data_IF_279210247247
#
_entry.id   IF_279210247247
#
_cell.length_a   1.000
_cell.length_b   1.000
_cell.length_c   1.000
_cell.angle_alpha   90.00
_cell.angle_beta   90.00
_cell.angle_gamma   90.00
#
_symmetry.space_group_name_H-M   'P 1'
#
loop_
_entity.id
_entity.type
_entity.pdbx_description
1 polymer ?
#
# COMPACT_ATOMS: atom_id res chain seq x y z
N UNK A 1 -2.23 3.29 -1.64
CA UNK A 1 -2.32 2.12 -1.37
C UNK A 1 -3.48 1.54 -2.19
N UNK A 2 -4.16 0.18 -2.49
CA UNK A 2 -4.87 -0.59 -3.27
C UNK A 2 -5.78 -1.58 -2.74
N UNK A 3 -6.61 -1.24 -2.23
CA UNK A 3 -7.64 -2.32 -1.56
C UNK A 3 -8.28 -2.84 -2.37
N UNK A 4 -9.57 -3.86 -1.73
CA UNK A 4 -10.54 -4.54 -3.14
C UNK A 4 -10.81 -5.91 -3.33
N UNK A 5 -11.25 -6.58 -3.72
CA UNK A 5 -12.04 -8.37 -3.77
C UNK A 5 -10.39 -8.77 -4.86
N UNK A 6 -10.36 -10.42 -4.71
CA UNK A 6 -9.95 -10.54 -5.45
C UNK A 6 -10.07 -10.66 -7.05
N UNK A 7 -9.40 -10.48 -8.06
CA UNK A 7 -9.33 -10.36 -8.97
C UNK A 7 -10.36 -9.01 -10.18
N UNK A 8 -10.09 -7.97 -9.25
CA UNK A 8 -10.52 -6.85 -9.45
C UNK A 8 -9.98 -5.86 -10.24
N UNK A 9 -8.28 -5.97 -10.26
CA UNK A 9 -7.73 -5.29 -10.97
C UNK A 9 -6.65 -4.50 -10.62
N UNK A 10 -7.22 -4.66 -8.65
CA UNK A 10 -5.52 -3.99 -8.00
C UNK A 10 -4.08 -3.91 -8.43
N UNK A 11 -3.70 -5.41 -9.09
CA UNK A 11 -2.54 -5.63 -9.59
C UNK A 11 -2.07 -4.86 -11.16
N UNK A 12 -2.94 -4.82 -12.00
CA UNK A 12 -3.44 -4.22 -12.70
C UNK A 12 -2.71 -2.35 -12.47
N UNK A 13 -3.81 -1.86 -11.69
CA UNK A 13 -3.88 -0.39 -11.14
C UNK A 13 -2.79 -0.59 -10.74
N UNK A 14 -1.50 -1.10 -9.68
CA UNK A 14 -0.60 -0.71 -9.48
C UNK A 14 0.68 -0.65 -10.49
N UNK A 15 0.34 -1.84 -11.85
CA UNK A 15 1.36 -1.01 -12.51
C UNK A 15 1.35 -0.11 -13.37
N UNK A 16 -0.25 0.23 -13.38
CA UNK A 16 -0.03 1.16 -14.25
C UNK A 16 -0.42 2.98 -13.54
N UNK A 17 -0.02 3.18 -12.39
CA UNK A 17 0.94 4.01 -11.52
C UNK A 17 1.63 3.50 -11.50
N UNK A 18 2.99 2.38 -11.76
CA UNK A 18 4.35 2.69 -11.57
C UNK A 18 4.87 3.17 -13.00
N UNK A 19 4.32 2.73 -14.11
CA UNK A 19 4.48 3.14 -15.40
C UNK A 19 4.23 4.84 -15.74
N UNK A 20 3.06 5.49 -14.88
CA UNK A 20 2.85 6.87 -14.80
C UNK A 20 3.96 7.99 -13.73
N UNK A 21 4.30 6.96 -12.84
CA UNK A 21 5.42 7.29 -11.76
C UNK A 21 6.95 7.31 -12.44
N UNK A 22 7.16 6.18 -13.29
CA UNK A 22 8.41 6.43 -14.13
C UNK A 22 8.40 7.34 -14.71
N UNK A 23 7.60 7.22 -15.67
CA UNK A 23 7.32 8.18 -16.82
C UNK A 23 7.33 9.84 -16.09
N UNK A 24 6.91 9.89 -15.18
CA UNK A 24 7.04 11.54 -14.45
C UNK A 24 8.52 11.71 -13.30
N UNK A 25 9.49 10.71 -13.42
CA UNK A 25 10.85 10.82 -13.19
C UNK A 25 10.83 10.09 -11.80
N UNK A 26 9.48 9.18 -11.25
CA UNK A 26 9.59 9.23 -9.89
C UNK A 26 10.24 7.55 -9.95
N UNK A 27 10.73 6.88 -9.15
CA UNK A 27 11.34 5.27 -8.93
C UNK A 27 9.86 4.36 -8.40
N UNK A 28 8.59 3.73 -8.97
CA UNK A 28 8.26 3.10 -8.49
C UNK A 28 8.81 1.97 -7.51
N UNK A 29 8.33 1.44 -6.23
CA UNK A 29 8.23 0.44 -5.69
C UNK A 29 7.15 -0.46 -5.18
N UNK A 30 6.78 -1.29 -5.53
CA UNK A 30 5.97 -2.33 -5.34
C UNK A 30 5.88 -3.29 -4.12
N UNK A 31 5.37 -2.40 -2.88
CA UNK A 31 5.82 -3.43 -1.65
C UNK A 31 4.07 -3.90 -1.27
N UNK A 32 3.53 -5.49 -1.41
CA UNK A 32 2.69 -5.82 -0.39
C UNK A 32 3.06 -5.50 1.15
N UNK A 33 1.60 -5.80 1.43
CA UNK A 33 1.87 -5.61 3.13
C UNK A 33 2.17 -7.50 3.05
N UNK A 34 1.77 -8.71 2.38
CA UNK A 34 2.19 -9.79 2.19
C UNK A 34 3.23 -10.35 1.28
N UNK A 35 4.47 -9.25 1.32
CA UNK A 35 5.33 -9.36 1.23
C UNK A 35 6.72 -10.86 1.61
N UNK A 36 6.41 -10.28 3.22
CA UNK A 36 6.82 -11.20 4.00
C UNK A 36 6.77 -12.85 4.01
N UNK A 37 5.11 -13.31 3.84
CA UNK A 37 4.18 -14.14 3.69
C UNK A 37 4.71 -15.50 2.31
N UNK A 38 4.30 -14.02 1.22
CA UNK A 38 4.91 -14.38 -0.06
C UNK A 38 6.18 -14.89 0.13
N UNK A 39 7.09 -14.43 0.61
CA UNK A 39 8.77 -14.61 0.58
C UNK A 39 8.40 -16.01 1.28
N UNK A 40 8.15 -16.27 2.42
CA UNK A 40 7.74 -17.53 3.53
C UNK A 40 7.41 -18.82 2.40
N UNK A 41 6.27 -18.77 1.43
CA UNK A 41 6.02 -19.47 1.04
C UNK A 41 7.08 -20.10 -0.18
N UNK A 42 7.53 -19.15 -1.14
CA UNK A 42 8.65 -19.55 -1.60
C UNK A 42 9.79 -20.15 -1.25
N UNK A 43 10.39 -19.64 -0.26
CA UNK A 43 11.36 -20.59 0.29
C UNK A 43 10.87 -22.32 0.87
N UNK A 44 9.34 -22.04 0.54
CA UNK A 44 8.49 -23.61 1.02
C UNK A 44 8.24 -24.38 -0.77
N UNK A 45 9.16 -23.31 -1.53
CA UNK A 45 8.79 -23.97 -2.97
C UNK A 45 7.47 -23.60 -3.71
N UNK A 46 6.72 -23.34 -2.94
CA UNK A 46 5.03 -23.01 -3.20
C UNK A 46 5.47 -21.51 -4.30
N UNK A 47 4.45 -21.74 -5.17
CA UNK A 47 4.47 -20.02 -6.13
C UNK A 47 3.51 -20.22 -6.78
N UNK A 48 2.82 -19.04 -7.43
CA UNK A 48 1.66 -18.93 -8.48
C UNK A 48 1.88 -19.90 -9.31
N UNK A 49 2.60 -19.58 -10.09
CA UNK A 49 2.74 -20.51 -11.42
C UNK A 49 2.85 -21.68 -11.06
N UNK A 50 3.53 -22.70 -9.91
CA UNK A 50 4.26 -23.71 -9.85
C UNK A 50 2.50 -25.18 -9.43
N UNK A 51 2.40 -24.31 -7.96
CA UNK A 51 1.03 -24.83 -7.03
C UNK A 51 0.43 -24.05 -6.67
N UNK A 52 -0.72 -23.59 -7.23
CA UNK A 52 -1.42 -22.36 -6.91
C UNK A 52 -2.12 -22.56 -5.57
N UNK A 53 -2.88 -23.79 -5.84
CA UNK A 53 -3.89 -24.54 -4.51
C UNK A 53 -2.74 -23.98 -3.01
N UNK A 54 -1.67 -25.13 -3.01
CA UNK A 54 -0.40 -24.85 -1.91
C UNK A 54 -0.47 -24.00 -1.69
N UNK A 55 0.13 -23.33 -2.61
CA UNK A 55 0.53 -21.93 -2.04
C UNK A 55 -0.59 -21.13 -1.71
N UNK A 56 -1.70 -20.94 -1.78
CA UNK A 56 -2.68 -20.53 -1.64
C UNK A 56 -3.09 -20.72 -0.58
N UNK A 57 -3.26 -22.24 0.19
CA UNK A 57 -3.75 -22.63 1.31
C UNK A 57 -2.24 -22.51 2.23
N UNK A 58 -1.72 -22.53 1.89
CA UNK A 58 -0.06 -21.87 2.71
C UNK A 58 -0.21 -20.76 3.07
N UNK A 59 -0.48 -19.98 2.33
CA UNK A 59 -0.25 -17.94 2.30
C UNK A 59 -1.94 -17.82 3.58
N UNK A 60 -2.75 -18.47 3.17
CA UNK A 60 -4.00 -18.64 4.40
C UNK A 60 -4.07 -18.95 5.50
N UNK A 61 -3.53 -20.37 5.98
CA UNK A 61 -3.13 -20.75 7.30
C UNK A 61 -1.93 -19.92 7.56
N UNK A 62 -0.85 -19.85 6.92
CA UNK A 62 0.28 -18.97 8.15
C UNK A 62 -0.52 -17.43 7.76
N UNK A 63 -1.23 -16.75 7.11
CA UNK A 63 -1.88 -15.59 7.54
C UNK A 63 -2.49 -15.99 8.67
N UNK A 64 -3.66 -15.70 8.45
CA UNK A 64 -4.17 -16.39 9.52
C UNK A 64 -3.74 -16.40 10.64
N UNK A 65 -2.86 -17.87 11.13
CA UNK A 65 -2.09 -18.24 12.23
C UNK A 65 -1.82 -17.06 12.90
N UNK A 66 -0.62 -16.01 12.50
CA UNK A 66 -0.20 -15.30 12.80
C UNK A 66 -0.76 -14.05 13.30
N UNK A 67 -1.88 -13.75 12.72
CA UNK A 67 -2.72 -12.78 13.08
C UNK A 67 -3.63 -12.85 14.26
N UNK A 68 -4.17 -14.31 14.76
CA UNK A 68 -4.41 -14.79 16.07
C UNK A 68 -3.52 -14.33 17.15
N UNK A 69 -2.27 -14.88 16.53
CA UNK A 69 -1.13 -14.39 17.56
C UNK A 69 -0.96 -12.89 18.24
N UNK A 70 -0.60 -12.17 17.23
CA UNK A 70 -0.71 -10.51 16.70
C UNK A 70 -1.46 -10.09 15.69
N UNK A 71 -2.71 -9.56 15.81
CA UNK A 71 -3.36 -8.69 14.47
C UNK A 71 -2.52 -8.27 14.05
N UNK A 72 -1.82 -7.31 14.25
CA UNK A 72 -0.56 -6.35 13.78
C UNK A 72 0.67 -6.89 13.07
N UNK A 73 0.97 -8.28 13.77
CA UNK A 73 2.20 -9.01 12.76
C UNK A 73 2.28 -8.82 11.15
N UNK A 74 1.64 -8.82 10.27
CA UNK A 74 1.58 -8.50 9.00
C UNK A 74 1.76 -6.70 8.60
N UNK A 75 0.93 -6.11 9.56
CA UNK A 75 1.55 -4.57 9.56
C UNK A 75 2.96 -4.24 10.04
N UNK A 76 3.60 -5.06 10.78
CA UNK A 76 4.80 -4.62 11.48
C UNK A 76 6.02 -5.17 10.46
N UNK A 77 5.59 -6.21 9.72
CA UNK A 77 6.72 -6.89 8.55
C UNK A 77 6.61 -6.05 7.67
N UNK A 78 5.54 -5.28 7.24
CA UNK A 78 5.41 -4.52 6.16
C UNK A 78 6.41 -3.25 6.98
N UNK A 79 6.13 -2.31 7.71
CA UNK A 79 7.03 -1.68 8.47
C UNK A 79 8.13 -1.55 8.21
N UNK A 80 8.69 -3.00 8.94
CA UNK A 80 9.97 -3.49 8.79
C UNK A 80 10.88 -3.22 7.07
N UNK A 81 9.78 -3.71 6.34
CA UNK A 81 10.25 -3.88 5.04
C UNK A 81 10.57 -2.55 4.59
N UNK A 82 9.85 -1.64 4.93
CA UNK A 82 9.66 -0.13 4.53
C UNK A 82 11.17 0.22 4.98
N UNK A 83 11.18 0.33 6.16
CA UNK A 83 12.54 0.45 7.07
C UNK A 83 13.88 0.24 6.10
N UNK A 84 13.69 -1.07 5.99
CA UNK A 84 14.63 -1.66 5.39
C UNK A 84 15.08 -0.74 3.92
N UNK A 85 13.93 -0.79 3.01
CA UNK A 85 13.88 0.03 2.37
C UNK A 85 14.74 1.40 2.28
N UNK A 86 14.46 2.19 3.08
CA UNK A 86 14.90 3.28 3.36
C UNK A 86 16.64 3.20 3.75
N UNK A 87 16.76 2.29 4.78
CA UNK A 87 18.33 2.19 5.01
C UNK A 87 19.05 2.07 3.99
N UNK A 88 18.75 1.08 3.15
CA UNK A 88 19.20 0.72 1.77
C UNK A 88 19.86 1.94 1.12
N UNK A 89 18.49 2.85 0.64
CA UNK A 89 18.43 3.80 0.21
C UNK A 89 19.50 5.05 0.61
N UNK A 90 19.45 5.29 2.08
CA UNK A 90 20.03 6.51 3.04
C UNK A 90 21.11 5.74 2.31
N UNK A 91 21.79 4.65 2.30
CA UNK A 91 23.28 3.98 2.23
C UNK A 91 24.09 4.20 0.87
N UNK A 92 23.02 3.91 -0.05
CA UNK A 92 23.53 4.12 -1.15
C UNK A 92 23.00 5.79 -1.76
N UNK A 93 22.90 7.00 -1.23
CA UNK A 93 22.63 8.14 -1.33
C UNK A 93 24.43 8.57 -0.37
N UNK A 94 24.40 8.01 0.32
CA UNK A 94 25.66 8.54 1.25
C UNK A 94 27.09 7.91 -0.03
N UNK A 95 26.96 7.15 -0.79
CA UNK A 95 27.94 6.40 -1.51
C UNK A 95 27.91 7.37 -2.97
N UNK A 96 26.75 8.03 -2.98
CA UNK A 96 26.90 8.34 -4.99
C UNK A 96 25.09 9.67 -4.54
N UNK A 97 25.51 10.65 -3.80
CA UNK A 97 24.14 11.32 -4.02
C UNK A 97 23.43 11.71 -5.43
N UNK A 98 23.63 11.56 -6.72
CA UNK A 98 23.56 11.61 -8.08
C UNK A 98 22.46 10.70 -8.09
N UNK A 99 22.18 9.51 -7.32
CA UNK A 99 21.04 8.92 -7.59
C UNK A 99 19.85 8.79 -7.14
N UNK A 100 19.46 9.86 -6.65
CA UNK A 100 18.62 10.33 -5.93
C UNK A 100 17.49 10.41 -7.20
N UNK A 101 16.35 9.86 -6.30
CA UNK A 101 15.03 10.10 -7.42
C UNK A 101 14.16 9.56 -6.40
N UNK A 102 12.99 10.37 -6.21
CA UNK A 102 11.80 10.53 -5.29
C UNK A 102 11.21 8.97 -5.47
N UNK A 103 10.91 8.09 -4.42
CA UNK A 103 10.43 6.91 -4.29
C UNK A 103 8.89 7.17 -4.23
N UNK A 104 8.41 6.24 -4.70
CA UNK A 104 6.45 6.37 -5.32
C UNK A 104 6.42 4.76 -4.82
N UNK A 105 6.34 4.45 -3.57
CA UNK A 105 5.90 3.17 -2.50
C UNK A 105 4.16 2.57 -3.18
N UNK A 106 3.85 2.04 -3.65
CA UNK A 106 2.55 1.15 -3.99
C UNK A 106 2.29 0.11 -3.39
N UNK A 107 1.32 0.02 -2.67
CA UNK A 107 0.66 -1.48 -2.04
C UNK A 107 -0.83 -2.08 -2.74
N UNK A 108 -0.53 -3.03 -3.09
CA UNK A 108 -1.65 -3.41 -4.44
C UNK A 108 -2.30 -4.30 -3.94
N UNK A 109 -2.03 -4.83 -2.34
CA UNK A 109 -2.88 -6.04 -1.31
C UNK A 109 -3.57 -5.91 -0.38
N UNK A 110 -3.83 -4.33 0.11
CA UNK A 110 -4.69 -4.23 1.36
C UNK A 110 -5.88 -4.66 1.67
N UNK A 111 -6.08 -5.70 2.51
CA UNK A 111 -7.08 -5.96 2.79
C UNK A 111 -7.98 -6.46 4.45
N UNK A 112 -7.24 -5.54 5.02
CA UNK A 112 -7.56 -5.69 6.56
C UNK A 112 -7.54 -4.06 6.80
N UNK A 113 -8.49 -3.73 7.84
CA UNK A 113 -8.76 -2.61 8.18
C UNK A 113 -7.51 -1.84 9.35
N UNK A 114 -6.92 -2.78 9.98
CA UNK A 114 -5.30 -2.33 10.59
C UNK A 114 -4.44 -1.98 9.57
N UNK A 115 -4.45 -2.55 8.03
CA UNK A 115 -3.39 -2.55 6.95
C UNK A 115 -4.15 -1.15 6.60
N UNK A 116 -5.45 -0.52 6.44
CA UNK A 116 -5.72 0.78 5.84
C UNK A 116 -5.24 1.50 6.95
N UNK A 117 -5.59 1.57 8.73
CA UNK A 117 -5.49 2.66 9.06
C UNK A 117 -3.84 3.06 9.05
N UNK A 118 -2.69 1.73 9.54
CA UNK A 118 -1.59 2.07 9.25
C UNK A 118 -1.09 3.02 7.58
N UNK A 119 -1.58 2.45 6.39
CA UNK A 119 -1.61 3.45 5.51
C UNK A 119 -2.11 5.19 5.84
N UNK A 120 -2.97 5.15 6.57
CA UNK A 120 -3.59 6.67 7.12
C UNK A 120 -2.72 6.77 7.90
N UNK A 121 -1.89 6.54 9.01
CA UNK A 121 -0.99 7.06 9.82
C UNK A 121 0.16 7.73 9.22
N UNK A 122 0.69 7.12 7.78
CA UNK A 122 1.47 7.50 7.26
C UNK A 122 1.31 8.12 5.94
N UNK A 123 0.14 9.04 5.89
CA UNK A 123 -0.47 9.86 5.37
C UNK A 123 -0.58 9.09 3.66
N UNK A 124 -0.81 7.84 3.43
CA UNK A 124 -0.87 7.13 2.29
C UNK A 124 -2.16 7.84 1.62
N UNK A 125 -2.04 7.68 0.40
CA UNK A 125 -3.48 7.78 -0.60
C UNK A 125 -3.87 6.20 -0.65
N UNK A 126 -5.45 6.40 -0.23
CA UNK A 126 -5.89 4.79 -0.21
C UNK A 126 -6.95 5.13 -1.68
N UNK A 127 -6.92 4.01 -2.09
CA UNK A 127 -7.60 3.42 -2.90
C UNK A 127 -8.37 2.09 -3.11
N UNK A 128 -9.86 2.13 -3.24
CA UNK A 128 -10.42 0.91 -3.31
C UNK A 128 -11.11 0.48 -5.07
N UNK A 129 -10.54 -0.57 -4.98
CA UNK A 129 -11.14 -1.15 -6.69
C UNK A 129 -12.22 -1.57 -6.58
N UNK A 130 -13.17 -1.28 -7.11
CA UNK A 130 -15.14 -2.30 -7.06
C UNK A 130 -14.42 -3.35 -8.33
N UNK A 131 -15.48 -4.48 -8.48
CA UNK A 131 -15.31 -4.61 -9.65
C UNK A 131 -16.98 -4.42 -10.05
N UNK A 132 -17.86 -3.61 -8.99
CA UNK A 132 -19.16 -3.10 -9.65
C UNK A 132 -20.02 -4.39 -9.78
N UNK A 133 -20.79 -4.20 -11.09
CA UNK A 133 -21.75 -4.73 -11.50
C UNK A 133 -20.99 -6.27 -12.21
N UNK A 134 -20.12 -6.18 -12.69
CA UNK A 134 -19.21 -7.42 -13.41
C UNK A 134 -19.44 -8.45 -12.46
N UNK A 135 -19.44 -9.53 -13.15
CA UNK A 135 -19.60 -11.16 -12.47
C UNK A 135 -18.50 -11.45 -12.37
N UNK A 136 -17.78 -11.80 -11.24
CA UNK A 136 -16.48 -12.40 -11.26
C UNK A 136 -16.24 -13.40 -11.41
N UNK A 137 -15.63 -14.41 -12.38
CA UNK A 137 -15.57 -16.17 -12.58
C UNK A 137 -15.76 -16.92 -10.94
N UNK A 138 -17.05 -17.88 -11.46
CA UNK A 138 -17.47 -18.69 -10.44
C UNK A 138 -16.49 -19.98 -9.74
N UNK A 139 -14.98 -19.85 -10.91
CA UNK A 139 -14.26 -20.67 -10.22
C UNK A 139 -13.10 -20.08 -8.56
N UNK A 140 -13.27 -18.90 -8.96
CA UNK A 140 -13.17 -18.25 -7.71
C UNK A 140 -13.80 -17.74 -6.18
N UNK A 141 -15.44 -18.40 -6.64
CA UNK A 141 -15.93 -18.34 -5.49
C UNK A 141 -15.96 -18.39 -3.91
N UNK A 142 -15.36 -19.56 -3.94
CA UNK A 142 -14.66 -20.26 -2.47
C UNK A 142 -13.67 -19.20 -2.10
N UNK A 143 -13.15 -18.28 -2.77
CA UNK A 143 -11.86 -17.04 -2.54
C UNK A 143 -12.36 -16.37 -1.94
N UNK A 144 -14.06 -16.13 -2.09
CA UNK A 144 -14.53 -14.91 -1.33
C UNK A 144 -15.26 -14.91 -0.16
N UNK A 145 -15.06 -16.31 0.55
CA UNK A 145 -15.70 -16.42 1.63
C UNK A 145 -14.65 -16.93 2.71
N UNK A 146 -13.24 -16.11 2.17
CA UNK A 146 -11.96 -16.25 3.14
C UNK A 146 -12.03 -14.79 3.44
N UNK A 147 -11.76 -14.83 5.04
CA UNK A 147 -11.47 -13.62 5.92
C UNK A 147 -10.89 -12.71 5.46
N UNK A 148 -9.55 -12.21 4.83
CA UNK A 148 -9.09 -11.44 4.19
C UNK A 148 -9.61 -10.62 3.25
N UNK A 149 -11.48 -11.29 2.67
CA UNK A 149 -12.11 -10.25 1.65
C UNK A 149 -13.46 -9.76 2.37
N UNK A 150 -13.43 -9.80 3.86
CA UNK A 150 -14.51 -9.75 4.25
C UNK A 150 -14.67 -7.79 4.29
N UNK A 151 -13.66 -7.67 4.78
CA UNK A 151 -14.06 -6.01 3.90
C UNK A 151 -13.82 -5.40 2.85
N UNK A 152 -13.67 -5.57 1.75
CA UNK A 152 -13.97 -5.80 0.58
C UNK A 152 -15.26 -6.03 0.53
N UNK A 153 -16.34 -7.49 0.89
CA UNK A 153 -17.41 -7.74 0.60
C UNK A 153 -18.42 -6.58 1.06
N UNK A 154 -17.73 -6.18 2.49
CA UNK A 154 -18.48 -5.27 3.42
C UNK A 154 -18.89 -3.64 2.50
N UNK A 155 -18.13 -3.49 2.19
CA UNK A 155 -17.52 -1.77 0.77
C UNK A 155 -18.83 -2.30 0.00
N UNK A 156 -18.58 -3.83 -0.82
CA UNK A 156 -19.26 -4.05 -2.19
C UNK A 156 -21.09 -4.19 -1.76
N UNK A 157 -21.04 -4.65 -0.39
CA UNK A 157 -22.67 -4.45 -0.01
C UNK A 157 -23.27 -3.01 1.08
N UNK A 158 -22.37 -1.98 0.46
CA UNK A 158 -22.79 -1.21 0.82
C UNK A 158 -22.46 -0.40 2.14
N UNK A 159 -21.90 -0.92 3.14
CA UNK A 159 -21.31 -0.54 4.21
C UNK A 159 -20.35 0.51 4.02
N UNK A 160 -20.86 1.82 4.44
CA UNK A 160 -20.10 3.09 4.32
C UNK A 160 -19.38 3.57 5.48
N UNK A 161 -19.49 2.86 6.59
CA UNK A 161 -17.98 3.25 7.48
C UNK A 161 -16.89 2.32 7.13
N UNK A 162 -16.91 1.55 6.30
CA UNK A 162 -15.63 0.65 5.23
C UNK A 162 -15.04 1.42 4.46
N UNK A 163 -16.13 1.72 3.48
CA UNK A 163 -16.00 3.16 2.45
C UNK A 163 -15.21 3.97 2.38
N UNK A 164 -15.70 4.38 3.86
CA UNK A 164 -15.05 6.18 3.81
C UNK A 164 -13.73 5.61 4.77
N UNK A 165 -13.11 4.58 4.77
CA UNK A 165 -11.94 4.44 5.15
C UNK A 165 -10.75 4.62 3.67
N UNK A 166 -11.40 4.41 2.57
CA UNK A 166 -10.91 5.40 1.64
C UNK A 166 -11.06 6.81 1.19
N UNK A 167 -9.85 7.07 0.15
CA UNK A 167 -9.66 8.42 -0.40
C UNK A 167 -10.55 8.03 -1.86
N UNK A 168 -10.75 7.20 -2.16
CA UNK A 168 -11.41 7.36 -3.69
C UNK A 168 -11.89 5.55 -4.01
N UNK A 169 -12.98 5.71 -4.60
CA UNK A 169 -13.73 4.30 -4.64
C UNK A 169 -13.30 4.19 -6.45
N UNK A 170 -12.84 3.64 -6.95
CA UNK A 170 -12.78 3.08 -8.40
C UNK A 170 -13.73 1.69 -9.05
N UNK A 171 -14.49 1.83 -9.85
CA UNK A 171 -15.16 0.97 -10.18
C UNK A 171 -14.71 0.38 -11.73
N UNK A 172 -14.51 -0.93 -11.78
CA UNK A 172 -13.81 -1.68 -12.39
C UNK A 172 -15.03 -2.45 -13.67
N UNK A 173 -15.87 -2.11 -13.90
CA UNK A 173 -16.95 -2.27 -14.46
C UNK A 173 -17.00 -2.40 -16.56
N UNK A 174 -15.91 -1.89 -16.87
CA UNK A 174 -15.72 -1.65 -17.94
C UNK A 174 -14.74 -2.59 -18.63
N UNK A 175 -14.38 -2.17 -19.90
CA UNK A 175 -13.05 -3.24 -20.47
C UNK A 175 -12.08 -2.43 -19.90
N UNK A 176 -10.62 -3.61 -20.20
CA UNK A 176 -9.62 -2.96 -19.63
C UNK A 176 -8.79 -1.83 -20.03
N UNK A 177 -9.04 -1.50 -21.43
CA UNK A 177 -8.63 0.13 -21.86
C UNK A 177 -9.05 1.18 -21.42
N UNK A 178 -10.96 1.12 -21.40
CA UNK A 178 -11.28 2.21 -20.74
C UNK A 178 -11.69 2.53 -19.21
N UNK A 179 -11.38 1.15 -18.27
CA UNK A 179 -10.34 1.50 -16.90
C UNK A 179 -9.33 1.72 -16.98
N UNK A 180 -8.50 1.97 -17.31
CA UNK A 180 -7.39 2.58 -17.88
C UNK A 180 -7.34 4.22 -18.24
N UNK A 181 -7.78 4.58 -18.79
CA UNK A 181 -8.19 5.68 -19.01
C UNK A 181 -8.78 6.35 -17.99
N UNK A 182 -10.23 5.70 -17.55
CA UNK A 182 -10.23 6.31 -16.09
C UNK A 182 -9.94 6.35 -15.19
N UNK A 183 -8.92 5.49 -14.22
CA UNK A 183 -7.44 5.67 -14.05
C UNK A 183 -6.34 6.56 -14.10
N UNK A 184 -6.00 6.34 -15.13
CA UNK A 184 -5.45 8.11 -15.46
C UNK A 184 -5.94 9.10 -15.56
N UNK A 185 -6.98 9.65 -15.72
CA UNK A 185 -7.71 10.83 -15.81
C UNK A 185 -7.74 10.84 -13.77
N UNK A 186 -7.23 9.92 -13.42
CA UNK A 186 -6.80 10.54 -11.64
C UNK A 186 -5.53 10.76 -11.07
N UNK A 187 -4.51 10.07 -11.93
CA UNK A 187 -3.22 10.22 -11.58
C UNK A 187 -2.41 11.44 -11.57
N UNK A 188 -2.78 12.49 -12.32
CA UNK A 188 -2.32 13.63 -12.00
C UNK A 188 -2.32 14.59 -10.64
N UNK A 189 -3.97 13.89 -10.38
CA UNK A 189 -4.82 14.41 -9.18
C UNK A 189 -4.01 13.80 -8.16
N UNK A 190 -4.07 12.37 -7.97
CA UNK A 190 -3.37 11.38 -7.02
C UNK A 190 -1.65 11.99 -6.47
N UNK A 191 -1.11 12.73 -7.40
CA UNK A 191 0.32 12.80 -7.22
C UNK A 191 0.63 13.88 -6.52
N UNK A 192 -0.43 14.89 -7.16
CA UNK A 192 -0.39 16.11 -6.36
C UNK A 192 -0.71 15.74 -5.06
N UNK A 193 -2.10 15.27 -4.82
CA UNK A 193 -2.54 15.35 -3.39
C UNK A 193 -1.38 14.50 -2.18
N UNK A 194 -0.42 14.29 -3.16
CA UNK A 194 0.64 12.81 -2.20
C UNK A 194 1.66 14.08 -2.04
N UNK A 195 2.03 15.10 -3.13
CA UNK A 195 3.13 16.32 -2.64
C UNK A 195 2.65 17.17 -1.94
N UNK A 196 1.43 17.68 -1.93
CA UNK A 196 0.50 18.62 -0.98
C UNK A 196 0.68 17.82 0.64
N UNK A 197 0.17 16.76 0.50
CA UNK A 197 0.23 16.18 1.79
C UNK A 197 1.88 15.63 2.08
N UNK A 198 2.80 15.53 1.53
CA UNK A 198 4.19 15.89 2.11
C UNK A 198 4.82 16.93 2.52
N UNK A 199 4.04 17.96 1.88
CA UNK A 199 4.09 19.33 1.89
C UNK A 199 3.85 19.98 3.33
N UNK A 200 2.51 19.72 3.97
CA UNK A 200 1.88 19.28 4.83
C UNK A 200 2.75 19.04 6.34
N UNK A 201 3.11 17.84 5.92
CA UNK A 201 3.90 17.26 6.87
C UNK A 201 5.53 17.77 7.08
N UNK A 202 5.73 18.64 6.71
CA UNK A 202 7.37 19.70 6.63
C UNK A 202 6.49 20.95 7.45
N UNK A 203 5.72 21.32 7.00
CA UNK A 203 5.42 22.86 7.77
C UNK A 203 4.72 23.04 8.57
N UNK A 204 5.14 22.15 9.61
CA UNK A 204 4.31 21.99 11.32
C UNK A 204 5.85 22.85 11.90
N UNK A 205 6.97 23.15 10.97
CA UNK A 205 8.14 23.97 11.98
C UNK A 205 7.72 25.57 11.24
N UNK A 206 7.68 26.40 12.52
CA UNK A 206 7.65 27.76 11.84
C UNK A 206 8.92 28.43 10.99
N UNK A 207 10.18 27.82 10.63
CA UNK A 207 11.10 27.97 9.80
C UNK A 207 9.97 27.90 8.35
N UNK A 208 9.30 27.01 8.03
CA UNK A 208 8.70 26.43 6.80
C UNK A 208 7.67 27.43 6.54
N UNK A 209 6.87 28.01 7.30
CA UNK A 209 5.94 29.02 7.06
C UNK A 209 6.80 30.29 6.46
N UNK A 210 7.86 30.47 6.34
CA UNK A 210 8.45 31.90 6.13
C UNK A 210 9.22 31.93 4.85
N UNK A 211 8.98 30.77 4.12
CA UNK A 211 9.76 30.63 2.85
C UNK A 211 8.92 29.75 1.61
N UNK A 212 7.66 29.76 1.94
CA UNK A 212 6.77 29.36 0.84
C UNK A 212 6.36 29.69 -0.58
N UNK A 213 7.33 30.40 -0.73
CA UNK A 213 7.47 30.99 -2.10
C UNK A 213 8.28 30.52 -3.35
N UNK A 214 9.33 29.69 -2.79
CA UNK A 214 10.30 29.25 -3.88
C UNK A 214 11.33 28.11 -3.54
N UNK A 215 10.73 27.14 -2.93
CA UNK A 215 11.13 25.50 -2.80
C UNK A 215 10.19 24.41 -2.68
N UNK A 216 10.71 23.11 -3.17
CA UNK A 216 9.65 22.08 -3.19
C UNK A 216 10.62 21.57 -2.23
N UNK A 217 9.85 20.58 -0.90
CA UNK A 217 10.98 20.42 0.28
C UNK A 217 11.67 19.18 -0.30
N UNK A 218 13.00 19.61 0.60
CA UNK A 218 13.29 18.36 0.45
C UNK A 218 12.78 17.07 1.08
N UNK A 219 12.84 16.12 0.20
CA UNK A 219 12.41 14.95 0.04
C UNK A 219 12.69 13.79 0.85
N UNK A 220 13.84 14.52 1.88
CA UNK A 220 14.67 13.44 2.89
C UNK A 220 13.83 13.76 3.52
N UNK A 221 13.88 15.27 4.26
CA UNK A 221 13.31 16.08 5.71
C UNK A 221 11.92 14.81 5.44
N UNK A 222 10.93 14.89 4.86
CA UNK A 222 9.53 14.29 4.47
C UNK A 222 9.54 12.57 5.09
N UNK A 223 10.62 11.94 4.30
CA UNK A 223 10.68 11.34 4.47
C UNK A 223 11.24 10.18 6.20
N UNK A 224 12.04 11.14 6.36
CA UNK A 224 12.31 11.28 8.07
C UNK A 224 11.55 10.95 8.85
N UNK A 225 10.12 12.16 8.45
CA UNK A 225 9.47 12.47 9.38
C UNK A 225 7.96 11.19 9.50
N UNK A 226 7.84 10.33 8.29
CA UNK A 226 7.42 9.28 7.88
C UNK A 226 7.96 8.27 8.91
N UNK A 227 9.55 8.08 8.70
CA UNK A 227 10.31 6.89 9.53
C UNK A 227 9.90 7.23 10.96
N UNK A 228 9.84 8.54 11.26
CA UNK A 228 10.05 9.22 12.90
C UNK A 228 8.32 8.22 13.08
N UNK A 229 7.58 8.62 12.40
CA UNK A 229 6.14 8.22 12.96
C UNK A 229 6.09 6.74 12.92
N UNK A 230 7.08 5.72 11.83
CA UNK A 230 6.54 4.47 11.71
C UNK A 230 7.46 3.67 12.98
N UNK A 231 8.46 4.83 13.49
CA UNK A 231 9.29 4.40 14.25
C UNK A 231 8.83 4.44 15.91
N UNK A 232 8.55 5.54 16.31
CA UNK A 232 7.98 6.01 17.72
C UNK A 232 6.71 5.32 18.03
N UNK A 233 6.12 4.52 16.65
CA UNK A 233 4.87 3.77 17.23
C UNK A 233 5.11 2.22 17.82
N UNK A 234 6.31 1.48 17.07
CA UNK A 234 6.84 0.16 17.97
C UNK A 234 7.30 0.69 19.21
N UNK A 235 8.02 1.96 19.35
CA UNK A 235 8.08 1.67 21.06
C UNK A 235 7.50 1.68 22.26
N UNK A 236 5.68 2.46 21.33
CA UNK A 236 5.11 2.79 22.46
C UNK A 236 4.16 1.32 22.46
N UNK A 237 4.11 0.31 21.37
CA UNK A 237 3.42 -0.86 21.80
C UNK A 237 4.19 -2.15 22.73
N UNK A 238 5.58 -1.67 22.95
CA UNK A 238 6.34 -2.69 24.26
C UNK A 238 5.49 -2.78 25.07
N UNK A 239 5.15 -3.97 25.74
CA UNK A 239 4.40 -4.00 26.84
C UNK A 239 5.52 -3.98 28.60
N UNK A 240 5.20 -2.53 29.00
CA UNK A 240 5.52 -1.88 30.18
C UNK A 240 5.54 -3.49 30.89
N UNK A 241 7.11 -3.96 30.76
CA UNK A 241 7.58 -5.11 32.05
C UNK A 241 6.85 -4.63 33.20
N UNK A 242 6.16 -4.88 34.34
CA UNK A 242 5.69 -4.71 35.73
C UNK A 242 6.32 -5.95 35.86
#
# INVERSE_FOLDING_TARGET
>A
MIGGQARVGKTTLAKWISEYAYNNKYTPVIVPFAAALKEEAAKKGYTKDTNQEEYREFCQTLGSTMREQDPDYWVKEFRNKIKKLYEEEQTALKADPSIWHEKVIIVDDCRYTNEIAAARDIRALTVFVSAGERELPEEFAEWRTHESEALAIAIETGNKQYEDMFHYTLKNEETEAAFKTKCQAKFDEWFHLLAESMLDALCNCELCLSSREDRLPDGDAVFKEIMELIIDKEDNDKPTKT
#
